data_IF_788651680300
#
_entry.id   IF_788651680300
#
_cell.length_a   1.000
_cell.length_b   1.000
_cell.length_c   1.000
_cell.angle_alpha   90.00
_cell.angle_beta   90.00
_cell.angle_gamma   90.00
#
_symmetry.space_group_name_H-M   'P 1'
#
loop_
_entity.id
_entity.type
_entity.pdbx_description
1 polymer ?
#
# COMPACT_ATOMS: atom_id res chain seq x y z
N UNK A 1 -65.47 12.09 -67.19
CA UNK A 1 -64.57 12.00 -68.57
C UNK A 1 -63.60 11.31 -67.78
N UNK A 2 -63.38 10.61 -68.63
CA UNK A 2 -62.20 9.20 -69.23
C UNK A 2 -61.11 9.05 -68.30
N UNK A 3 -61.08 7.87 -68.18
CA UNK A 3 -60.33 7.16 -68.50
C UNK A 3 -58.64 6.79 -68.56
N UNK A 4 -58.14 5.95 -67.27
CA UNK A 4 -57.45 4.51 -67.73
C UNK A 4 -56.15 5.14 -68.53
N UNK A 5 -55.49 4.35 -68.18
CA UNK A 5 -54.12 3.50 -68.38
C UNK A 5 -53.17 3.27 -67.65
N UNK A 6 -52.64 1.50 -67.64
CA UNK A 6 -51.98 1.17 -66.62
C UNK A 6 -50.80 1.00 -68.71
N UNK A 7 -49.02 0.89 -68.11
CA UNK A 7 -48.41 0.62 -69.15
C UNK A 7 -47.23 1.40 -68.45
N UNK A 8 -45.72 0.43 -68.01
CA UNK A 8 -45.13 -0.92 -69.00
C UNK A 8 -44.02 -0.99 -68.07
N UNK A 9 -43.70 -2.10 -67.83
CA UNK A 9 -42.56 -2.40 -67.30
C UNK A 9 -40.97 -1.91 -68.11
N UNK A 10 -40.10 -1.44 -67.37
CA UNK A 10 -38.81 -1.61 -67.73
C UNK A 10 -37.85 -2.51 -66.67
N UNK A 11 -36.80 -3.50 -66.71
CA UNK A 11 -36.05 -4.16 -65.38
C UNK A 11 -34.57 -3.13 -66.01
N UNK A 12 -33.99 -2.72 -65.19
CA UNK A 12 -32.44 -2.91 -65.09
C UNK A 12 -32.19 -2.42 -64.17
N UNK A 13 -30.55 -3.26 -63.88
CA UNK A 13 -29.72 -3.91 -63.15
C UNK A 13 -29.59 -3.06 -61.68
N UNK A 14 -29.04 -3.78 -60.69
CA UNK A 14 -28.91 -3.81 -59.27
C UNK A 14 -27.58 -3.11 -59.20
N UNK A 15 -27.25 -2.29 -58.36
CA UNK A 15 -26.19 -1.51 -57.44
C UNK A 15 -26.29 -1.76 -56.30
N UNK A 16 -26.01 -2.75 -55.65
CA UNK A 16 -26.20 -2.70 -53.93
C UNK A 16 -24.75 -1.69 -53.26
N UNK A 17 -25.15 -0.81 -53.04
CA UNK A 17 -23.79 0.06 -52.36
C UNK A 17 -24.33 -0.50 -51.17
N UNK A 18 -23.15 -1.44 -50.66
CA UNK A 18 -22.62 -1.45 -49.47
C UNK A 18 -21.60 -0.91 -48.94
N UNK A 19 -22.86 -0.13 -47.44
CA UNK A 19 -22.46 0.58 -46.80
C UNK A 19 -21.32 -0.08 -45.22
N UNK A 20 -20.31 0.09 -45.69
CA UNK A 20 -19.03 -0.20 -44.97
C UNK A 20 -19.28 -0.03 -43.43
N UNK A 21 -18.48 -1.05 -42.40
CA UNK A 21 -18.09 -0.83 -41.18
C UNK A 21 -17.27 -1.48 -41.54
N UNK A 22 -15.79 -0.17 -41.07
CA UNK A 22 -14.60 -0.09 -41.20
C UNK A 22 -14.40 -0.42 -39.92
N UNK A 23 -13.80 -1.32 -39.60
CA UNK A 23 -13.51 -1.87 -38.19
C UNK A 23 -12.31 -1.28 -37.71
N UNK A 24 -12.20 -0.15 -36.54
CA UNK A 24 -11.70 0.20 -35.95
C UNK A 24 -10.30 -0.72 -35.67
N UNK A 25 -8.69 -0.21 -35.73
CA UNK A 25 -7.82 -1.54 -35.42
C UNK A 25 -8.32 -1.73 -34.25
N UNK A 26 -7.78 -2.77 -33.79
CA UNK A 26 -7.30 -3.48 -32.08
C UNK A 26 -6.98 -2.33 -31.65
N UNK A 27 -7.27 -2.06 -30.70
CA UNK A 27 -6.77 -0.80 -29.44
C UNK A 27 -5.64 -1.72 -29.19
N UNK A 28 -4.65 -1.28 -29.42
CA UNK A 28 -3.36 -1.58 -28.70
C UNK A 28 -3.45 -1.40 -27.09
N UNK A 29 -3.32 -3.12 -26.87
CA UNK A 29 -3.48 -2.88 -25.04
C UNK A 29 -2.24 -2.58 -24.55
N UNK A 30 -2.55 -0.88 -23.83
CA UNK A 30 -1.33 -0.37 -23.43
C UNK A 30 -1.22 -1.43 -22.32
N UNK A 31 0.36 -1.14 -22.36
CA UNK A 31 0.71 -2.12 -20.97
C UNK A 31 0.21 -1.71 -19.75
N UNK A 32 -0.91 -2.74 -18.84
CA UNK A 32 -0.97 -2.53 -17.74
C UNK A 32 -0.13 -2.13 -16.60
N UNK A 33 0.12 -1.33 -16.37
CA UNK A 33 1.08 -0.63 -14.92
C UNK A 33 0.48 -1.49 -13.92
N UNK A 34 1.02 -2.97 -13.71
CA UNK A 34 0.24 -3.68 -12.59
C UNK A 34 0.48 -2.94 -11.30
N UNK A 35 -0.21 -2.62 -10.82
CA UNK A 35 0.04 -2.38 -9.12
C UNK A 35 1.19 -2.67 -8.53
N UNK A 36 2.31 -1.99 -7.57
CA UNK A 36 3.22 -2.91 -7.07
C UNK A 36 2.14 -3.60 -5.66
N UNK A 37 2.97 -5.04 -6.03
CA UNK A 37 1.96 -5.78 -4.66
C UNK A 37 2.67 -5.30 -3.33
N UNK A 38 1.84 -5.26 -2.36
CA UNK A 38 1.81 -4.97 -1.05
C UNK A 38 2.92 -5.44 0.26
N UNK A 39 4.07 -5.64 0.41
CA UNK A 39 5.14 -6.34 0.82
C UNK A 39 4.52 -7.33 2.30
N UNK A 40 3.73 -7.12 2.54
CA UNK A 40 2.98 -8.05 3.69
C UNK A 40 1.89 -8.79 3.34
N UNK A 41 1.34 -8.56 1.92
CA UNK A 41 1.01 -9.67 1.00
C UNK A 41 1.70 -10.96 0.91
N UNK A 42 3.01 -11.05 1.24
CA UNK A 42 4.30 -12.11 0.74
C UNK A 42 3.74 -13.22 2.29
N UNK A 43 4.88 -14.20 2.40
CA UNK A 43 4.61 -15.01 3.31
C UNK A 43 4.40 -14.41 4.90
N UNK A 44 4.03 -14.89 6.07
CA UNK A 44 4.32 -14.15 7.40
C UNK A 44 5.65 -14.48 8.24
N UNK A 45 5.94 -13.80 8.89
CA UNK A 45 7.42 -13.99 9.67
C UNK A 45 6.64 -14.81 10.40
N UNK A 46 7.21 -15.94 10.91
CA UNK A 46 7.02 -16.67 12.60
C UNK A 46 8.09 -16.34 13.64
N UNK A 47 6.84 -15.98 14.86
CA UNK A 47 6.90 -15.32 15.94
C UNK A 47 8.74 -16.12 16.69
N UNK A 48 9.30 -16.84 16.45
CA UNK A 48 10.90 -16.98 16.98
C UNK A 48 11.78 -15.95 15.57
N UNK A 49 11.58 -15.93 14.16
CA UNK A 49 12.33 -15.35 13.60
C UNK A 49 12.17 -13.59 13.77
N UNK A 50 11.28 -13.15 14.93
CA UNK A 50 10.99 -11.82 15.13
C UNK A 50 11.73 -11.49 16.54
N UNK A 51 12.41 -10.58 16.83
CA UNK A 51 13.36 -10.34 17.96
C UNK A 51 12.01 -10.17 18.95
N UNK A 52 12.09 -10.86 20.04
CA UNK A 52 11.22 -11.12 21.44
C UNK A 52 10.07 -9.56 21.53
N UNK A 53 10.63 -8.58 21.80
CA UNK A 53 10.31 -7.21 22.38
C UNK A 53 9.05 -7.40 20.78
N UNK A 54 8.96 -7.23 20.31
CA UNK A 54 7.85 -6.99 19.19
C UNK A 54 6.79 -7.89 19.59
N UNK A 55 7.03 -9.15 19.69
CA UNK A 55 5.33 -9.96 20.56
C UNK A 55 5.44 -9.13 22.01
N UNK A 56 5.90 -9.41 22.98
CA UNK A 56 5.85 -8.67 24.21
C UNK A 56 4.92 -7.12 23.62
N UNK A 57 5.48 -5.98 23.33
CA UNK A 57 4.80 -5.09 22.84
C UNK A 57 3.49 -4.96 22.32
N UNK A 58 3.30 -6.12 21.55
CA UNK A 58 2.19 -5.89 20.93
C UNK A 58 0.99 -7.07 21.86
N UNK A 59 1.45 -8.05 22.89
CA UNK A 59 0.63 -8.50 23.47
C UNK A 59 0.47 -7.60 24.60
N UNK A 60 0.52 -6.58 24.94
CA UNK A 60 0.39 -5.40 25.80
C UNK A 60 -0.55 -4.78 25.37
N UNK A 61 -0.14 -4.37 23.97
CA UNK A 61 -1.23 -3.25 23.59
C UNK A 61 -2.68 -3.71 23.54
N UNK A 62 -3.64 -2.53 24.01
CA UNK A 62 -4.98 -2.52 23.87
C UNK A 62 -5.69 -2.83 22.55
N UNK A 63 -4.97 -2.45 21.56
CA UNK A 63 -5.55 -1.88 20.20
C UNK A 63 -4.86 -4.10 19.32
N UNK A 64 -4.39 -4.79 20.14
CA UNK A 64 -3.69 -5.77 19.43
C UNK A 64 -4.91 -6.58 18.57
N UNK A 65 -6.07 -7.03 18.84
CA UNK A 65 -7.21 -7.32 18.08
C UNK A 65 -7.59 -7.04 17.08
N UNK A 66 -7.14 -5.90 16.87
CA UNK A 66 -7.31 -4.61 15.68
C UNK A 66 -6.15 -4.36 14.80
N UNK A 67 -5.23 -4.49 15.01
CA UNK A 67 -3.63 -4.28 15.01
C UNK A 67 -3.06 -5.38 14.69
N UNK A 68 -2.61 -5.72 13.16
CA UNK A 68 -1.79 -6.88 13.66
C UNK A 68 -0.29 -6.40 13.89
N UNK A 69 0.94 -7.17 14.17
CA UNK A 69 2.11 -7.23 14.37
C UNK A 69 3.29 -7.37 13.18
N UNK A 70 3.51 -6.52 12.88
CA UNK A 70 4.05 -5.98 11.98
C UNK A 70 6.19 -6.14 11.90
N UNK A 71 6.86 -6.65 11.52
CA UNK A 71 8.10 -6.64 11.64
C UNK A 71 8.67 -6.55 10.34
N UNK A 72 9.86 -5.55 10.24
CA UNK A 72 10.87 -5.80 8.93
C UNK A 72 11.67 -6.91 8.68
N UNK A 73 11.69 -7.79 7.26
CA UNK A 73 12.62 -8.65 7.95
C UNK A 73 13.82 -8.34 7.02
N UNK A 74 14.67 -7.55 6.92
CA UNK A 74 16.07 -7.10 7.03
C UNK A 74 16.01 -5.22 7.47
N UNK A 75 17.40 -4.72 7.89
CA UNK A 75 17.36 -3.57 8.12
C UNK A 75 17.72 -2.60 7.23
N UNK A 76 18.64 -3.36 6.16
CA UNK A 76 19.35 -2.40 5.40
C UNK A 76 20.20 -1.33 6.10
N UNK A 77 20.50 -0.05 5.87
CA UNK A 77 21.27 0.40 6.71
C UNK A 77 21.28 0.54 8.25
N UNK A 78 20.01 0.42 8.86
CA UNK A 78 19.63 -0.11 9.96
C UNK A 78 20.13 -1.00 10.86
N UNK A 79 21.31 -2.04 9.65
CA UNK A 79 21.48 -3.33 10.23
C UNK A 79 22.80 -2.77 11.06
N UNK A 80 22.74 -4.01 12.54
CA UNK A 80 23.15 -4.19 13.73
C UNK A 80 22.80 -3.17 14.78
N UNK A 81 21.39 -2.79 14.47
CA UNK A 81 20.51 -1.93 15.48
C UNK A 81 20.35 -2.42 16.45
N UNK A 82 20.02 -2.16 17.53
CA UNK A 82 19.28 -2.71 18.84
C UNK A 82 18.12 -2.42 19.24
N UNK A 83 16.98 -3.57 18.76
CA UNK A 83 15.55 -3.27 18.90
C UNK A 83 15.20 -3.16 20.73
N UNK A 84 14.31 -1.60 20.93
CA UNK A 84 13.85 -2.10 21.79
C UNK A 84 12.19 -1.32 21.93
N UNK A 85 11.53 -1.59 23.68
CA UNK A 85 10.87 -1.43 23.44
C UNK A 85 10.45 0.09 23.16
N UNK A 86 9.07 0.42 22.97
CA UNK A 86 8.56 2.21 22.79
C UNK A 86 7.42 2.13 22.51
N UNK A 87 7.22 3.48 23.56
CA UNK A 87 5.87 3.70 23.84
C UNK A 87 4.72 4.38 22.58
N UNK A 88 4.10 4.04 22.45
CA UNK A 88 2.89 4.66 21.57
C UNK A 88 1.27 4.32 22.19
N UNK A 89 0.66 5.95 21.93
CA UNK A 89 -0.26 5.72 22.69
C UNK A 89 -1.49 4.98 22.02
N UNK A 90 -1.88 3.98 22.84
CA UNK A 90 -3.30 3.13 22.90
C UNK A 90 -2.75 2.05 21.89
N UNK A 91 -1.14 1.83 21.48
CA UNK A 91 -1.07 0.94 20.47
C UNK A 91 0.75 -0.17 21.00
N UNK A 92 1.46 -0.18 19.81
CA UNK A 92 2.67 -1.13 20.75
C UNK A 92 3.27 -0.08 19.70
N UNK A 93 4.59 -0.38 20.00
CA UNK A 93 5.81 0.45 19.10
C UNK A 93 7.54 -0.70 19.62
N UNK A 94 8.28 -0.92 18.24
CA UNK A 94 9.84 -0.89 18.85
C UNK A 94 10.19 -0.33 18.11
N UNK A 95 11.45 0.61 18.78
CA UNK A 95 12.44 0.94 18.04
C UNK A 95 13.65 0.55 17.86
N UNK A 96 14.18 0.92 16.86
CA UNK A 96 15.68 0.56 16.95
C UNK A 96 16.99 1.53 17.15
N UNK A 97 17.92 1.42 17.98
CA UNK A 97 18.38 2.35 18.39
C UNK A 97 19.96 1.89 17.84
N UNK A 98 20.75 2.69 17.17
CA UNK A 98 22.20 2.85 16.92
C UNK A 98 22.92 3.31 18.07
N UNK A 99 24.52 3.58 17.78
CA UNK A 99 25.53 3.67 18.62
C UNK A 99 24.95 5.40 19.33
N UNK A 100 25.22 5.96 18.53
CA UNK A 100 24.82 7.30 19.14
C UNK A 100 23.09 8.01 18.44
N UNK A 101 22.41 6.95 17.94
CA UNK A 101 20.86 7.45 17.89
C UNK A 101 20.13 6.79 18.32
N UNK A 102 19.27 7.28 19.52
CA UNK A 102 18.38 6.40 20.25
C UNK A 102 17.19 6.77 18.93
N UNK A 103 16.07 5.58 18.96
CA UNK A 103 14.98 5.75 17.56
C UNK A 103 15.67 5.98 16.59
N UNK A 104 16.77 5.72 16.57
CA UNK A 104 17.20 6.03 14.89
C UNK A 104 16.08 5.51 14.12
N UNK A 105 15.21 4.48 13.78
CA UNK A 105 14.17 3.97 12.86
C UNK A 105 13.30 3.38 13.54
N UNK A 106 11.69 2.80 13.95
CA UNK A 106 11.24 2.15 14.37
C UNK A 106 9.62 1.97 13.35
N UNK A 107 9.02 1.15 14.02
CA UNK A 107 7.33 0.34 13.73
C UNK A 107 6.43 0.79 15.01
N UNK A 108 5.11 1.09 14.43
CA UNK A 108 4.22 1.40 15.93
C UNK A 108 2.99 0.45 14.95
N UNK A 109 2.10 0.13 15.43
CA UNK A 109 0.81 -0.20 15.40
C UNK A 109 0.21 0.42 16.33
N UNK A 110 -0.67 2.26 15.77
CA UNK A 110 -0.84 3.29 16.98
C UNK A 110 -2.37 2.62 17.01
N UNK A 111 -2.62 3.50 18.58
CA UNK A 111 -4.31 3.21 18.73
C UNK A 111 -5.15 4.49 17.88
N UNK A 112 -4.59 5.53 16.86
CA UNK A 112 -5.49 5.56 15.60
C UNK A 112 -6.30 5.08 14.84
N UNK A 113 -7.22 5.25 14.27
CA UNK A 113 -7.84 4.68 13.20
C UNK A 113 -7.38 5.20 11.64
N UNK A 114 -6.90 4.14 10.86
CA UNK A 114 -6.51 3.99 9.49
C UNK A 114 -7.75 5.39 8.84
N UNK A 115 -9.02 5.15 9.30
CA UNK A 115 -9.65 5.94 8.48
C UNK A 115 -9.64 7.86 8.69
N UNK A 116 -8.89 8.24 10.09
CA UNK A 116 -9.32 9.65 10.31
C UNK A 116 -8.94 10.29 9.01
N UNK A 117 -8.90 11.70 8.60
CA UNK A 117 -8.32 12.30 7.72
C UNK A 117 -7.44 12.78 8.14
N UNK A 118 -7.19 13.27 9.19
CA UNK A 118 -6.25 14.37 10.24
C UNK A 118 -5.10 13.85 10.02
N UNK A 119 -4.67 12.73 9.16
CA UNK A 119 -3.43 11.92 9.05
C UNK A 119 -3.03 11.98 7.14
N UNK A 120 -3.39 12.31 6.33
CA UNK A 120 -3.82 12.50 5.23
C UNK A 120 -2.59 13.84 4.04
N UNK A 121 -2.53 14.61 5.26
CA UNK A 121 -1.83 15.97 4.64
C UNK A 121 -0.34 15.68 4.61
N UNK A 122 0.33 14.52 3.25
CA UNK A 122 1.88 14.34 3.14
C UNK A 122 2.25 15.00 1.60
N UNK A 123 3.87 14.74 1.79
CA UNK A 123 4.23 15.58 0.18
C UNK A 123 4.48 13.90 -0.77
N UNK A 124 4.64 13.05 -0.37
CA UNK A 124 4.68 11.75 -0.39
C UNK A 124 3.77 10.82 -0.49
N UNK A 125 3.17 9.60 -1.39
CA UNK A 125 2.05 9.11 -1.31
C UNK A 125 2.70 7.75 -2.09
N UNK A 126 2.60 6.35 -1.31
CA UNK A 126 2.51 5.69 -2.30
C UNK A 126 0.83 4.04 -1.98
N UNK A 127 0.90 4.00 -3.09
CA UNK A 127 -0.73 2.12 -3.22
C UNK A 127 0.08 1.67 -3.34
N UNK A 128 -0.34 0.38 -2.91
CA UNK A 128 -0.41 -0.59 -3.41
C UNK A 128 -1.57 -1.62 -3.98
N UNK A 129 -1.20 -2.55 -4.50
CA UNK A 129 -2.48 -3.53 -5.60
C UNK A 129 -3.34 -4.02 -4.62
N UNK A 130 -3.27 -4.00 -3.32
CA UNK A 130 -4.22 -4.72 -2.18
C UNK A 130 -4.92 -3.04 -1.91
N UNK A 131 -4.67 -2.03 -2.26
CA UNK A 131 -5.99 -0.96 -1.32
C UNK A 131 -4.98 -0.48 -0.38
N UNK A 132 -3.71 -0.86 0.53
CA UNK A 132 -2.89 0.16 1.04
C UNK A 132 -2.24 1.52 0.37
N UNK A 133 -2.18 1.94 1.13
CA UNK A 133 -1.28 3.33 1.43
C UNK A 133 -0.68 3.83 2.27
N UNK A 134 0.63 4.57 2.14
CA UNK A 134 1.17 5.49 3.04
C UNK A 134 1.61 6.73 2.30
N UNK A 135 1.18 7.73 3.63
CA UNK A 135 1.62 9.45 2.98
C UNK A 135 3.10 9.02 4.10
N UNK A 136 4.24 9.34 3.36
CA UNK A 136 5.21 9.95 3.80
C UNK A 136 6.17 10.99 3.68
N UNK A 137 7.22 11.65 4.10
CA UNK A 137 8.02 12.35 4.30
C UNK A 137 8.85 12.70 5.29
N UNK A 138 9.58 14.35 5.50
CA UNK A 138 9.63 15.02 6.63
C UNK A 138 8.94 15.48 7.71
N UNK A 139 9.57 14.44 9.02
CA UNK A 139 8.91 14.24 10.03
C UNK A 139 8.60 15.73 10.58
N UNK A 140 7.36 16.62 11.03
CA UNK A 140 6.84 17.70 10.91
C UNK A 140 7.21 18.44 9.82
N UNK A 141 7.67 18.24 8.73
CA UNK A 141 6.96 18.53 7.21
C UNK A 141 8.45 19.44 6.77
N UNK A 142 9.56 19.67 8.11
CA UNK A 142 11.10 20.45 7.60
C UNK A 142 12.05 19.49 8.19
N UNK A 143 12.30 18.52 9.10
CA UNK A 143 13.22 17.83 9.98
C UNK A 143 13.80 16.35 8.96
N UNK A 144 14.92 16.43 9.01
CA UNK A 144 15.50 15.45 8.09
C UNK A 144 14.87 14.02 8.81
N UNK A 145 14.53 13.75 9.77
CA UNK A 145 13.98 12.77 10.40
C UNK A 145 12.58 12.39 9.22
N UNK A 146 12.15 11.03 9.17
CA UNK A 146 11.33 10.81 8.25
C UNK A 146 9.97 10.21 8.79
N UNK A 147 8.76 9.93 8.60
CA UNK A 147 7.87 9.82 9.32
C UNK A 147 6.79 8.82 7.88
N UNK A 148 6.58 7.39 7.87
CA UNK A 148 5.27 7.16 7.05
C UNK A 148 3.96 6.76 8.13
N UNK A 149 3.09 7.19 7.70
CA UNK A 149 1.61 6.70 8.05
C UNK A 149 1.06 5.67 6.87
N UNK A 150 1.13 4.58 7.37
CA UNK A 150 0.68 3.52 6.77
C UNK A 150 -0.89 3.06 7.03
N UNK A 151 -1.20 2.71 6.06
CA UNK A 151 -2.78 2.26 5.98
C UNK A 151 -3.00 0.74 5.46
N UNK A 152 -2.88 -0.28 6.23
CA UNK A 152 -3.05 -1.68 5.37
C UNK A 152 -4.66 -1.93 5.48
N UNK A 153 -5.14 -2.34 3.97
CA UNK A 153 -6.23 -3.04 3.33
C UNK A 153 -6.28 -4.02 4.37
N UNK A 154 -7.73 -4.17 5.30
CA UNK A 154 -8.29 -4.94 6.84
C UNK A 154 -8.09 -4.90 7.52
N UNK A 155 -6.84 -3.69 7.94
CA UNK A 155 -6.20 -3.42 9.49
C UNK A 155 -7.35 -1.98 9.60
N UNK A 156 -7.51 -1.93 11.10
CA UNK A 156 -8.65 -0.78 11.49
C UNK A 156 -6.92 0.22 12.03
N UNK A 157 -6.29 0.12 12.45
CA UNK A 157 -5.17 1.43 12.98
C UNK A 157 -4.66 1.48 12.13
N UNK A 158 -3.79 2.64 12.41
CA UNK A 158 -2.77 3.72 11.72
C UNK A 158 -1.28 2.87 12.02
N UNK A 159 -0.66 2.52 11.04
CA UNK A 159 0.91 2.34 11.41
C UNK A 159 1.99 3.51 11.21
N UNK A 160 2.66 3.98 12.30
CA UNK A 160 3.85 4.71 12.04
C UNK A 160 4.88 3.86 11.73
N UNK A 161 5.70 4.39 10.45
CA UNK A 161 6.86 3.90 10.18
C UNK A 161 7.74 5.21 10.59
N UNK A 162 8.97 5.16 11.04
CA UNK A 162 9.97 6.18 11.12
C UNK A 162 11.16 5.95 10.79
N UNK A 163 12.33 7.37 10.81
CA UNK A 163 13.72 6.79 10.25
C UNK A 163 14.37 8.35 10.06
N UNK A 164 15.09 8.21 11.34
CA UNK A 164 16.24 9.25 11.32
C UNK A 164 17.46 8.88 10.38
N UNK A 165 17.76 8.04 9.56
CA UNK A 165 18.55 7.54 8.58
C UNK A 165 18.42 8.24 7.42
N UNK A 166 17.37 8.73 7.09
CA UNK A 166 16.80 9.58 5.68
C UNK A 166 15.55 8.76 4.72
N UNK A 167 15.40 9.28 3.91
CA UNK A 167 14.31 8.72 2.91
C UNK A 167 14.40 7.70 2.56
N UNK A 168 15.08 7.54 1.54
CA UNK A 168 15.88 5.85 1.35
C UNK A 168 15.34 4.70 2.18
N UNK A 169 16.01 4.80 3.39
CA UNK A 169 16.10 3.91 4.48
C UNK A 169 14.50 3.54 5.33
N UNK A 170 13.63 4.85 4.98
CA UNK A 170 12.28 4.96 5.35
C UNK A 170 11.59 3.69 4.00
N UNK A 171 11.51 4.45 2.72
CA UNK A 171 11.23 3.31 2.24
C UNK A 171 11.66 1.67 1.84
N UNK A 172 12.58 1.55 1.99
CA UNK A 172 13.66 0.40 1.95
C UNK A 172 12.69 -0.41 3.45
N UNK A 173 12.38 0.62 4.60
CA UNK A 173 12.20 -0.68 6.01
C UNK A 173 10.29 -0.73 5.09
N UNK A 174 9.31 0.33 4.52
CA UNK A 174 8.50 0.02 4.27
C UNK A 174 8.75 -1.40 3.42
N UNK A 175 9.49 -1.80 2.15
CA UNK A 175 9.13 -2.87 1.37
C UNK A 175 9.46 -4.28 2.44
N UNK A 176 10.49 -4.11 3.06
CA UNK A 176 10.65 -5.43 4.26
C UNK A 176 9.44 -6.12 5.71
N UNK A 177 8.51 -4.75 5.20
CA UNK A 177 7.50 -5.23 6.55
C UNK A 177 6.94 -6.48 5.99
N UNK A 178 6.40 -7.32 7.10
CA UNK A 178 5.38 -8.68 6.64
C UNK A 178 5.05 -8.51 8.30
N UNK A 179 3.58 -9.45 7.99
CA UNK A 179 3.14 -9.44 9.17
C UNK A 179 3.41 -10.78 10.03
N UNK A 180 3.43 -10.79 11.03
CA UNK A 180 3.96 -11.87 11.98
C UNK A 180 2.89 -12.65 12.35
N UNK A 181 3.02 -14.22 12.28
CA UNK A 181 2.34 -15.05 12.42
C UNK A 181 2.90 -15.28 14.48
N UNK A 182 1.37 -15.15 14.76
CA UNK A 182 1.59 -15.29 16.48
C UNK A 182 0.69 -16.43 16.89
N UNK A 183 0.15 -17.56 15.63
CA UNK A 183 -0.58 -18.73 16.59
C UNK A 183 0.92 -19.70 16.95
N UNK A 184 0.44 -19.88 17.78
CA UNK A 184 1.35 -21.22 18.37
C UNK A 184 1.44 -22.67 17.79
N UNK A 185 2.59 -22.64 16.99
CA UNK A 185 3.06 -24.43 16.36
C UNK A 185 4.45 -24.46 17.09
#
# INVERSE_FOLDING_TARGET
MLRCRSFARSAAAAVALSIGCAQPPPADSAPSTAARPAPWSSATLARGAVVRVFATQWQAADNRASCGLLAPVALGEGQGATPRAATFSGGWAVAYDLPDVRSAFGIAGTGSLATDPSYDAWPLRQRWADGSTAGYGPEGGTGPNQLAYLRIAGQRCLYNVWSRLGQQHLEYLLQQLRFVDLSNR
#
